data_IF_980062960930
#
_entry.id   IF_980062960930
#
_cell.length_a   1.000
_cell.length_b   1.000
_cell.length_c   1.000
_cell.angle_alpha   90.00
_cell.angle_beta   90.00
_cell.angle_gamma   90.00
#
_symmetry.space_group_name_H-M   'P 1'
#
loop_
_entity.id
_entity.type
_entity.pdbx_description
1 polymer ?
#
# COMPACT_ATOMS: atom_id res chain seq x y z
N UNK A 1 -14.55 -20.66 -31.04
CA UNK A 1 -13.69 -19.67 -30.49
C UNK A 1 -14.17 -17.74 -31.44
N UNK A 2 -13.83 -18.16 -33.18
CA UNK A 2 -13.82 -16.69 -33.35
C UNK A 2 -15.39 -16.06 -33.19
N UNK A 3 -16.30 -17.05 -33.18
CA UNK A 3 -17.79 -16.50 -32.79
C UNK A 3 -18.03 -15.76 -31.31
N UNK A 4 -17.42 -16.52 -30.37
CA UNK A 4 -17.21 -16.31 -29.40
C UNK A 4 -16.74 -14.99 -28.80
N UNK A 5 -15.88 -14.52 -29.77
CA UNK A 5 -14.59 -13.42 -29.38
C UNK A 5 -15.65 -11.78 -30.31
N UNK A 6 -16.39 -12.53 -31.18
CA UNK A 6 -17.15 -11.44 -31.78
C UNK A 6 -18.43 -11.08 -30.99
N UNK A 7 -19.19 -12.06 -30.10
CA UNK A 7 -19.95 -11.60 -29.20
C UNK A 7 -19.36 -11.03 -28.07
N UNK A 8 -18.15 -11.45 -27.89
CA UNK A 8 -17.47 -10.31 -26.69
C UNK A 8 -17.26 -8.68 -27.12
N UNK A 9 -16.87 -8.71 -28.75
CA UNK A 9 -16.71 -7.24 -29.06
C UNK A 9 -18.22 -6.67 -29.15
N UNK A 10 -19.42 -7.19 -29.10
CA UNK A 10 -20.84 -6.56 -29.06
C UNK A 10 -21.23 -6.46 -27.45
N UNK A 11 -20.41 -6.76 -26.35
CA UNK A 11 -20.65 -6.43 -25.34
C UNK A 11 -21.05 -7.84 -24.29
N UNK A 12 -21.71 -8.94 -25.31
CA UNK A 12 -21.93 -9.78 -24.32
C UNK A 12 -21.02 -10.07 -23.63
N UNK A 13 -21.85 -10.90 -22.22
CA UNK A 13 -21.39 -11.46 -21.36
C UNK A 13 -20.04 -12.92 -21.74
N UNK A 14 -19.09 -12.99 -20.71
CA UNK A 14 -17.99 -13.92 -21.32
C UNK A 14 -18.90 -15.38 -21.42
N UNK A 15 -19.63 -15.67 -20.01
CA UNK A 15 -20.39 -16.88 -20.00
C UNK A 15 -21.49 -17.24 -21.05
N UNK A 16 -21.72 -16.05 -21.24
CA UNK A 16 -23.03 -16.46 -22.59
C UNK A 16 -22.64 -16.97 -23.78
N UNK A 17 -20.96 -16.00 -24.13
CA UNK A 17 -20.18 -15.62 -25.08
C UNK A 17 -20.07 -17.43 -25.53
N UNK A 18 -19.45 -17.77 -24.18
CA UNK A 18 -18.60 -19.58 -24.33
C UNK A 18 -20.13 -20.10 -24.57
N UNK A 19 -20.62 -20.03 -24.04
CA UNK A 19 -21.65 -21.03 -24.05
C UNK A 19 -22.81 -21.22 -24.99
N UNK A 20 -22.99 -19.93 -26.23
CA UNK A 20 -23.30 -19.71 -27.43
C UNK A 20 -22.41 -20.32 -28.63
N UNK A 21 -21.18 -20.29 -28.19
CA UNK A 21 -20.03 -20.65 -28.67
C UNK A 21 -19.96 -22.04 -29.21
N UNK A 22 -20.47 -22.87 -28.44
CA UNK A 22 -19.87 -24.00 -27.81
C UNK A 22 -20.95 -25.02 -29.16
N UNK A 23 -20.19 -25.72 -28.96
CA UNK A 23 -20.88 -26.69 -30.18
C UNK A 23 -21.73 -27.50 -29.44
N UNK A 24 -23.07 -27.59 -30.62
CA UNK A 24 -23.85 -28.41 -29.72
C UNK A 24 -23.77 -30.14 -29.48
N UNK A 25 -24.06 -30.02 -28.34
CA UNK A 25 -23.84 -31.48 -27.34
C UNK A 25 -22.52 -31.57 -26.58
N UNK A 26 -21.82 -30.34 -26.84
CA UNK A 26 -20.54 -30.57 -26.13
C UNK A 26 -20.60 -30.41 -24.41
N UNK A 27 -19.84 -31.18 -23.65
CA UNK A 27 -20.25 -30.99 -22.21
C UNK A 27 -19.52 -29.90 -21.23
N UNK A 28 -20.20 -29.52 -20.31
CA UNK A 28 -19.59 -28.49 -19.87
C UNK A 28 -18.46 -27.92 -19.36
N UNK A 29 -17.65 -28.95 -19.44
CA UNK A 29 -16.17 -28.92 -19.21
C UNK A 29 -15.72 -28.25 -20.38
N UNK A 30 -15.89 -28.28 -21.55
CA UNK A 30 -15.52 -27.45 -22.79
C UNK A 30 -16.23 -26.17 -22.94
N UNK A 31 -17.18 -25.58 -22.17
CA UNK A 31 -17.93 -24.20 -22.35
C UNK A 31 -17.05 -23.73 -21.10
N UNK A 32 -16.88 -24.48 -20.07
CA UNK A 32 -15.90 -24.07 -18.84
C UNK A 32 -14.65 -23.28 -19.58
N UNK A 33 -13.79 -24.59 -20.23
CA UNK A 33 -12.53 -24.17 -21.02
C UNK A 33 -12.22 -23.04 -21.90
N UNK A 34 -13.74 -23.18 -22.66
CA UNK A 34 -13.98 -21.75 -23.81
C UNK A 34 -13.70 -20.34 -22.54
N UNK A 35 -14.73 -20.23 -21.43
CA UNK A 35 -15.08 -19.53 -20.79
C UNK A 35 -13.32 -18.70 -20.16
N UNK A 36 -12.46 -19.47 -19.79
CA UNK A 36 -11.31 -19.81 -19.39
C UNK A 36 -10.37 -18.83 -20.23
N UNK A 37 -10.37 -19.16 -21.34
CA UNK A 37 -9.57 -18.83 -22.67
C UNK A 37 -10.20 -17.21 -22.94
N UNK A 38 -11.53 -17.11 -23.37
CA UNK A 38 -12.18 -15.87 -23.21
C UNK A 38 -12.01 -14.62 -22.34
N UNK A 39 -11.78 -15.35 -20.64
CA UNK A 39 -11.45 -14.59 -19.74
C UNK A 39 -9.69 -14.34 -20.02
N UNK A 40 -9.18 -15.17 -20.49
CA UNK A 40 -7.69 -15.24 -20.13
C UNK A 40 -7.33 -14.00 -21.56
N UNK A 41 -7.95 -14.10 -22.48
CA UNK A 41 -7.70 -12.99 -23.45
C UNK A 41 -8.08 -11.75 -23.27
N UNK A 42 -9.37 -11.65 -22.76
CA UNK A 42 -10.09 -10.28 -21.88
C UNK A 42 -8.56 -9.67 -21.25
N UNK A 43 -7.98 -10.23 -20.09
CA UNK A 43 -6.68 -9.69 -19.47
C UNK A 43 -5.64 -9.73 -20.78
N UNK A 44 -6.00 -9.90 -21.80
CA UNK A 44 -4.21 -9.77 -22.88
C UNK A 44 -3.61 -10.71 -22.89
N UNK A 45 -3.94 -12.23 -22.51
CA UNK A 45 -3.27 -12.77 -21.98
C UNK A 45 -3.53 -14.49 -22.95
N UNK A 46 -2.69 -15.46 -22.99
CA UNK A 46 -2.68 -16.63 -23.72
C UNK A 46 -3.16 -17.31 -22.56
N UNK A 47 -3.45 -19.07 -22.71
CA UNK A 47 -4.18 -19.58 -21.34
C UNK A 47 -3.04 -19.91 -20.74
N UNK A 48 -1.92 -20.43 -21.31
CA UNK A 48 -0.65 -20.71 -19.59
C UNK A 48 -0.16 -19.57 -18.94
N UNK A 49 -0.09 -18.89 -19.91
CA UNK A 49 0.42 -17.53 -18.76
C UNK A 49 -1.02 -17.04 -17.90
N UNK A 50 -2.09 -17.26 -18.26
CA UNK A 50 -3.34 -16.75 -17.16
C UNK A 50 -3.40 -17.71 -15.76
N UNK A 51 -3.21 -19.06 -16.56
CA UNK A 51 -3.42 -20.38 -15.32
C UNK A 51 -1.98 -20.07 -14.86
N UNK A 52 -0.97 -19.55 -15.01
CA UNK A 52 0.52 -19.41 -14.04
C UNK A 52 -0.16 -17.96 -13.15
N UNK A 53 -1.09 -16.70 -13.43
CA UNK A 53 -1.31 -16.13 -12.68
C UNK A 53 -2.58 -15.85 -12.01
N UNK A 54 -3.49 -17.02 -12.13
CA UNK A 54 -4.62 -17.53 -11.41
C UNK A 54 -4.00 -18.58 -10.27
N UNK A 55 -3.09 -19.10 -9.97
CA UNK A 55 -2.37 -19.85 -9.03
C UNK A 55 -2.26 -18.78 -7.89
N UNK A 56 -2.82 -18.84 -6.49
CA UNK A 56 -2.81 -18.07 -5.45
C UNK A 56 -1.49 -17.98 -5.01
N UNK A 57 -0.36 -18.87 -5.11
CA UNK A 57 0.85 -18.84 -4.72
C UNK A 57 2.11 -18.58 -5.62
N UNK A 58 1.67 -17.42 -6.39
CA UNK A 58 2.58 -17.03 -7.42
C UNK A 58 2.29 -15.47 -7.26
N UNK A 59 3.41 -15.16 -6.44
CA UNK A 59 3.88 -13.99 -6.81
C UNK A 59 4.56 -12.53 -7.70
N UNK A 60 5.44 -13.52 -8.88
CA UNK A 60 5.67 -12.82 -9.78
C UNK A 60 6.24 -14.17 -11.43
N UNK A 61 5.70 -13.28 -11.92
CA UNK A 61 6.17 -14.33 -13.44
C UNK A 61 6.91 -13.59 -14.16
N UNK A 62 8.67 -13.97 -14.45
CA UNK A 62 9.31 -13.56 -15.23
C UNK A 62 9.52 -13.77 -16.69
N UNK A 63 9.46 -13.13 -17.83
CA UNK A 63 9.47 -13.87 -19.36
C UNK A 63 10.97 -13.17 -19.67
N UNK A 64 11.75 -13.59 -20.23
CA UNK A 64 12.67 -13.29 -20.85
C UNK A 64 12.83 -14.03 -22.19
N UNK A 65 12.53 -13.22 -23.27
CA UNK A 65 12.54 -14.20 -24.50
C UNK A 65 11.76 -15.02 -24.30
N UNK A 66 12.72 -16.44 -25.10
CA UNK A 66 10.89 -17.71 -24.54
C UNK A 66 11.18 -18.30 -23.36
N UNK A 67 12.07 -17.66 -22.56
CA UNK A 67 12.46 -18.58 -21.12
C UNK A 67 11.46 -17.78 -20.03
N UNK A 68 10.37 -18.57 -19.17
CA UNK A 68 9.52 -17.94 -18.37
C UNK A 68 10.46 -18.94 -16.70
N UNK A 69 10.02 -17.91 -15.69
CA UNK A 69 10.02 -18.35 -14.37
C UNK A 69 9.04 -17.68 -13.45
N UNK A 70 8.41 -18.30 -12.85
CA UNK A 70 7.89 -17.71 -11.74
C UNK A 70 8.25 -18.21 -10.03
N UNK A 71 8.18 -16.82 -9.51
CA UNK A 71 8.42 -17.02 -8.02
C UNK A 71 6.61 -17.65 -6.95
N UNK A 72 7.26 -18.25 -6.16
CA UNK A 72 5.65 -18.91 -5.19
C UNK A 72 6.26 -18.40 -4.09
N UNK A 73 7.08 -17.53 -3.52
CA UNK A 73 7.44 -16.83 -2.36
C UNK A 73 8.67 -18.17 -2.00
N UNK A 74 9.45 -18.96 -2.87
CA UNK A 74 10.53 -20.04 -2.11
C UNK A 74 11.51 -20.12 -3.51
N UNK A 75 11.27 -18.71 -4.40
CA UNK A 75 12.33 -18.08 -5.23
C UNK A 75 12.10 -18.44 -6.89
N UNK A 76 13.18 -18.53 -7.43
CA UNK A 76 12.25 -18.44 -9.13
C UNK A 76 12.64 -20.16 -9.56
N UNK A 77 11.53 -20.77 -10.18
CA UNK A 77 11.19 -21.72 -10.79
C UNK A 77 10.59 -21.80 -12.51
N UNK A 78 11.72 -22.02 -12.82
CA UNK A 78 11.14 -22.55 -14.58
C UNK A 78 9.99 -22.69 -14.94
N UNK A 79 9.66 -21.96 -15.66
CA UNK A 79 8.12 -22.85 -16.32
C UNK A 79 7.67 -22.57 -17.84
N UNK A 80 6.73 -23.22 -17.96
CA UNK A 80 6.55 -22.75 -19.54
C UNK A 80 5.09 -21.74 -19.63
N UNK A 81 5.38 -20.88 -20.51
CA UNK A 81 4.32 -19.76 -20.05
C UNK A 81 3.32 -19.84 -21.67
N UNK A 82 3.83 -20.70 -22.57
CA UNK A 82 3.40 -20.91 -23.24
C UNK A 82 3.98 -20.06 -25.04
N UNK A 83 4.72 -19.57 -24.83
CA UNK A 83 5.78 -18.94 -25.46
C UNK A 83 7.00 -19.46 -26.14
N UNK A 84 6.89 -19.25 -27.60
CA UNK A 84 7.27 -20.27 -28.68
C UNK A 84 8.65 -19.74 -28.90
N UNK A 85 9.00 -17.90 -29.53
CA UNK A 85 10.14 -17.59 -30.08
C UNK A 85 9.73 -15.82 -29.65
N UNK A 86 10.67 -15.28 -30.34
CA UNK A 86 10.63 -13.60 -29.52
C UNK A 86 9.72 -13.05 -30.15
N UNK A 87 8.58 -13.44 -31.54
CA UNK A 87 7.85 -12.92 -32.18
C UNK A 87 6.28 -13.00 -31.28
N UNK A 88 6.43 -14.31 -30.27
CA UNK A 88 5.40 -14.62 -29.58
C UNK A 88 5.36 -13.92 -28.31
N UNK A 89 7.06 -13.51 -27.77
CA UNK A 89 7.20 -12.39 -26.65
C UNK A 89 6.87 -10.98 -27.09
N UNK A 90 7.19 -10.84 -27.97
CA UNK A 90 6.57 -9.05 -28.24
C UNK A 90 4.87 -9.34 -28.53
N UNK A 91 4.39 -10.40 -29.02
CA UNK A 91 2.64 -10.02 -29.23
C UNK A 91 2.48 -10.18 -27.74
N UNK A 92 2.79 -10.63 -27.05
CA UNK A 92 2.42 -10.94 -25.79
C UNK A 92 2.37 -10.09 -24.27
N UNK A 93 3.78 -9.13 -24.77
CA UNK A 93 3.72 -7.93 -24.29
C UNK A 93 2.99 -6.65 -25.10
N UNK A 94 2.75 -6.75 -26.17
CA UNK A 94 2.19 -5.53 -26.58
C UNK A 94 0.55 -5.85 -26.15
N UNK A 95 0.14 -7.18 -26.28
CA UNK A 95 -1.01 -7.47 -25.99
C UNK A 95 -1.36 -7.03 -24.59
N UNK A 96 -0.74 -7.15 -23.15
CA UNK A 96 -0.12 -7.12 -22.27
C UNK A 96 -0.69 -5.35 -21.57
N UNK A 97 0.07 -4.93 -22.60
CA UNK A 97 0.20 -3.16 -22.40
C UNK A 97 -1.12 -2.65 -23.32
N UNK A 98 -1.36 -3.18 -24.10
CA UNK A 98 -2.48 -2.64 -24.31
C UNK A 98 -3.93 -2.88 -23.67
N UNK A 99 -3.87 -4.09 -22.93
CA UNK A 99 -4.87 -4.77 -22.17
C UNK A 99 -4.83 -3.78 -20.48
N UNK A 100 -3.63 -3.04 -20.10
CA UNK A 100 -3.16 -2.19 -19.20
C UNK A 100 -3.40 -0.67 -19.72
N UNK A 101 -3.89 -0.74 -20.85
CA UNK A 101 -4.09 0.98 -21.67
C UNK A 101 -2.91 1.43 -21.74
N UNK A 102 -1.84 1.30 -21.67
CA UNK A 102 -0.58 1.63 -22.41
C UNK A 102 0.11 1.27 -22.84
N UNK A 103 0.89 2.33 -24.14
CA UNK A 103 1.21 1.90 -25.08
C UNK A 103 2.82 1.26 -25.18
N UNK A 104 3.34 0.20 -25.76
CA UNK A 104 4.32 -0.58 -26.21
C UNK A 104 4.83 -0.62 -27.38
N UNK A 105 5.30 -0.23 -28.61
CA UNK A 105 5.68 -0.17 -29.77
C UNK A 105 7.08 0.16 -29.89
N UNK A 106 8.04 0.19 -31.03
CA UNK A 106 9.49 0.98 -31.36
C UNK A 106 9.46 1.85 -30.89
N UNK A 107 8.49 2.87 -30.73
CA UNK A 107 8.92 4.51 -30.45
C UNK A 107 8.66 4.70 -29.10
N UNK A 108 7.57 3.19 -28.85
CA UNK A 108 7.61 3.97 -26.75
C UNK A 108 7.79 2.39 -26.32
N UNK A 109 9.06 1.94 -26.34
CA UNK A 109 9.78 0.45 -26.35
C UNK A 109 9.87 0.01 -24.69
N UNK A 110 9.43 0.66 -23.70
CA UNK A 110 9.24 0.09 -22.30
C UNK A 110 7.69 0.71 -21.66
N UNK A 111 7.50 0.45 -21.12
CA UNK A 111 5.66 0.15 -20.50
C UNK A 111 5.41 -0.55 -18.80
N UNK A 112 5.01 0.68 -18.50
CA UNK A 112 4.76 0.26 -16.64
C UNK A 112 3.06 0.24 -16.72
N UNK A 113 2.53 -0.67 -16.65
CA UNK A 113 0.47 -0.87 -16.25
C UNK A 113 0.87 -1.59 -15.17
N UNK A 114 -0.65 -1.39 -15.04
CA UNK A 114 -2.05 -2.58 -14.67
C UNK A 114 -2.48 -3.28 -14.90
N UNK A 115 -2.30 -4.61 -15.08
CA UNK A 115 -3.72 -5.50 -15.93
C UNK A 115 -4.71 -5.49 -15.02
N UNK A 116 -6.09 -5.79 -15.76
CA UNK A 116 -7.07 -6.15 -15.00
C UNK A 116 -7.27 -7.01 -13.92
N UNK A 117 -7.30 -6.63 -12.48
CA UNK A 117 -7.37 -7.95 -11.21
C UNK A 117 -6.10 -7.74 -10.95
N UNK A 118 -5.40 -6.52 -10.80
CA UNK A 118 -4.51 -5.76 -10.61
C UNK A 118 -2.92 -6.03 -10.54
N UNK A 119 -2.55 -6.98 -11.32
CA UNK A 119 -1.52 -7.34 -11.81
C UNK A 119 -0.33 -6.41 -12.16
N UNK A 120 0.78 -6.34 -11.45
CA UNK A 120 1.66 -5.16 -12.56
C UNK A 120 2.39 -5.49 -13.52
N UNK A 121 2.26 -5.07 -14.81
CA UNK A 121 3.27 -5.24 -15.54
C UNK A 121 4.52 -4.45 -15.86
N UNK A 122 5.43 -5.22 -16.01
CA UNK A 122 6.59 -4.05 -16.93
C UNK A 122 7.15 -4.73 -18.09
N UNK A 123 7.35 -3.98 -18.90
CA UNK A 123 7.63 -4.72 -20.45
C UNK A 123 8.54 -3.92 -20.79
N UNK A 124 9.67 -4.56 -21.43
CA UNK A 124 10.81 -4.11 -22.43
C UNK A 124 10.91 -5.10 -23.80
N UNK A 125 11.00 -4.13 -25.02
CA UNK A 125 11.14 -4.41 -26.33
C UNK A 125 12.79 -4.32 -26.48
N UNK A 126 13.00 -5.20 -27.81
CA UNK A 126 14.23 -5.47 -28.43
C UNK A 126 14.25 -3.77 -29.21
N UNK A 127 14.97 -3.47 -29.88
CA UNK A 127 16.98 -3.65 -29.07
C UNK A 127 17.02 -2.81 -27.70
N UNK A 128 16.06 -2.10 -26.93
CA UNK A 128 16.80 -1.88 -25.51
C UNK A 128 16.42 -2.47 -24.41
N UNK A 129 16.28 -3.99 -24.54
CA UNK A 129 16.69 -4.62 -24.05
C UNK A 129 17.35 -6.16 -25.06
N UNK A 130 18.92 -6.31 -24.62
CA UNK A 130 19.15 -7.01 -25.91
C UNK A 130 19.49 -8.66 -25.36
N UNK A 131 18.57 -9.10 -24.71
CA UNK A 131 17.94 -10.49 -24.46
C UNK A 131 16.76 -11.19 -25.39
N UNK A 132 16.30 -9.70 -26.38
CA UNK A 132 14.39 -10.61 -26.31
C UNK A 132 13.78 -9.76 -25.65
N UNK A 133 12.40 -9.70 -25.59
CA UNK A 133 12.09 -8.98 -24.99
C UNK A 133 11.12 -9.63 -23.84
N UNK A 134 11.67 -8.89 -23.14
CA UNK A 134 11.55 -8.80 -21.45
C UNK A 134 9.61 -8.32 -21.26
N UNK A 135 9.18 -9.77 -20.11
CA UNK A 135 7.59 -9.10 -18.97
C UNK A 135 8.18 -9.37 -17.84
N UNK A 136 7.63 -8.88 -17.06
CA UNK A 136 7.83 -8.83 -15.76
C UNK A 136 6.08 -8.46 -14.77
N UNK A 137 5.42 -9.87 -14.76
CA UNK A 137 4.38 -9.52 -13.92
C UNK A 137 4.35 -9.84 -12.76
N UNK A 138 3.62 -8.94 -11.87
CA UNK A 138 3.77 -8.97 -10.35
C UNK A 138 2.48 -8.86 -9.83
N UNK A 139 1.71 -10.41 -9.22
CA UNK A 139 0.69 -10.49 -8.80
C UNK A 139 0.71 -10.05 -6.94
N UNK A 140 -0.45 -8.34 -7.24
CA UNK A 140 -0.42 -8.06 -6.32
C UNK A 140 -1.42 -9.31 -4.91
N UNK A 141 -1.01 -9.56 -3.85
CA UNK A 141 -1.68 -10.55 -2.83
C UNK A 141 -3.19 -10.53 -2.56
N UNK A 142 -4.37 -10.79 -2.98
CA UNK A 142 -5.69 -10.44 -2.97
C UNK A 142 -5.89 -10.58 -1.48
N UNK A 143 -4.90 -11.85 -0.92
CA UNK A 143 -5.33 -12.26 0.46
C UNK A 143 -5.11 -11.11 1.73
N UNK A 144 -6.42 -10.33 1.75
CA UNK A 144 -6.40 -9.77 3.10
C UNK A 144 -6.29 -9.94 3.95
N UNK A 145 -5.10 -9.92 4.77
CA UNK A 145 -4.45 -10.30 6.03
C UNK A 145 -5.22 -9.87 7.45
N UNK A 146 -5.31 -10.03 8.21
CA UNK A 146 -5.64 -9.09 9.25
C UNK A 146 -4.67 -8.97 10.73
N UNK A 147 -4.46 -8.30 11.95
CA UNK A 147 -3.42 -9.05 12.74
C UNK A 147 -3.40 -10.07 13.40
N UNK A 148 -4.47 -10.66 13.64
CA UNK A 148 -4.74 -12.06 13.71
C UNK A 148 -3.94 -13.42 12.54
N UNK A 149 -4.43 -13.25 11.83
CA UNK A 149 -3.81 -13.83 10.60
C UNK A 149 -1.67 -13.66 10.83
N UNK A 150 -1.44 -12.42 10.44
CA UNK A 150 -0.48 -12.04 10.91
C UNK A 150 0.49 -12.65 12.25
N UNK A 151 -0.30 -12.58 13.46
CA UNK A 151 -0.20 -13.28 14.48
C UNK A 151 -0.14 -14.77 14.58
N UNK A 152 -0.68 -15.53 13.70
CA UNK A 152 -1.18 -16.60 13.69
C UNK A 152 0.22 -17.73 12.72
N UNK A 153 0.49 -16.31 11.56
CA UNK A 153 1.84 -17.12 10.87
C UNK A 153 3.17 -16.85 11.40
N UNK A 154 3.21 -16.15 12.81
CA UNK A 154 4.27 -16.10 13.29
C UNK A 154 4.22 -14.55 12.81
N UNK A 155 4.21 -13.96 12.06
CA UNK A 155 4.98 -12.55 11.53
C UNK A 155 5.40 -11.34 12.29
N UNK A 156 3.85 -11.23 13.21
CA UNK A 156 3.54 -10.46 14.55
C UNK A 156 3.38 -11.32 15.62
N UNK A 157 4.68 -10.59 16.63
CA UNK A 157 4.38 -10.80 18.42
C UNK A 157 2.95 -10.36 18.61
N UNK A 158 2.49 -10.85 19.49
CA UNK A 158 1.12 -10.45 19.95
C UNK A 158 1.02 -8.97 20.61
N UNK A 159 2.36 -8.70 21.23
CA UNK A 159 2.53 -7.65 22.07
C UNK A 159 2.42 -6.06 20.63
N UNK A 160 2.79 -6.90 19.66
CA UNK A 160 2.81 -5.71 18.35
C UNK A 160 1.28 -5.59 18.25
N UNK A 161 0.75 -6.20 17.94
CA UNK A 161 -0.54 -6.44 17.43
C UNK A 161 -1.36 -5.75 18.41
N UNK A 162 -1.48 -5.58 19.60
CA UNK A 162 -1.76 -4.52 21.10
C UNK A 162 -1.49 -3.30 20.52
N UNK A 163 -0.10 -2.93 20.05
CA UNK A 163 0.43 -1.59 19.70
C UNK A 163 0.18 -1.47 18.95
N UNK A 164 0.00 -1.78 17.67
CA UNK A 164 -0.95 -1.58 16.28
C UNK A 164 -2.65 -0.65 16.92
N UNK A 165 -3.40 -2.28 17.66
CA UNK A 165 -4.62 -1.54 18.35
C UNK A 165 -4.68 -0.29 18.59
N UNK A 166 -3.72 0.15 20.01
CA UNK A 166 -3.43 1.29 20.68
C UNK A 166 -3.12 2.84 19.25
N UNK A 167 -2.02 2.12 18.26
CA UNK A 167 -1.58 3.49 17.55
C UNK A 167 -3.27 3.91 16.28
N UNK A 168 -3.50 3.13 16.14
CA UNK A 168 -5.18 2.91 15.31
C UNK A 168 -5.80 3.67 16.32
N UNK A 169 -6.54 3.22 18.00
CA UNK A 169 -7.26 4.00 18.34
C UNK A 169 -6.91 5.17 18.92
N UNK A 170 -5.98 5.17 19.21
CA UNK A 170 -5.18 6.79 19.28
C UNK A 170 -4.96 7.83 18.56
N UNK A 171 -5.50 7.52 17.07
CA UNK A 171 -5.65 8.16 15.86
C UNK A 171 -3.85 8.48 15.22
N UNK A 172 -3.31 7.75 16.03
CA UNK A 172 -1.78 8.37 15.87
C UNK A 172 -1.19 8.08 14.52
N UNK A 173 -0.46 9.09 13.70
CA UNK A 173 0.12 9.96 12.67
C UNK A 173 1.62 8.25 12.44
N UNK A 174 1.24 7.82 11.83
CA UNK A 174 2.11 6.91 11.78
C UNK A 174 3.46 6.28 10.20
N UNK A 175 4.41 6.52 10.64
CA UNK A 175 5.19 6.16 9.03
C UNK A 175 5.64 4.66 9.40
N UNK A 176 5.44 3.75 8.49
CA UNK A 176 5.96 2.59 8.32
C UNK A 176 6.86 2.56 7.26
N UNK A 177 8.43 2.17 7.59
CA UNK A 177 9.55 1.79 7.06
C UNK A 177 10.20 0.40 6.78
N UNK A 178 10.84 0.56 5.91
CA UNK A 178 11.58 -1.12 5.51
C UNK A 178 11.83 -1.34 4.09
N UNK A 179 13.03 -1.86 3.77
CA UNK A 179 13.31 -2.20 2.30
C UNK A 179 12.09 -3.09 1.69
N UNK A 180 12.63 -2.84 0.05
CA UNK A 180 11.10 -3.54 -0.93
C UNK A 180 10.73 -5.13 -0.22
N UNK A 181 9.78 -5.27 -0.15
CA UNK A 181 8.82 -6.68 0.15
C UNK A 181 9.14 -6.97 1.59
N UNK A 182 9.22 -6.09 2.59
CA UNK A 182 9.75 -6.51 3.68
C UNK A 182 7.85 -6.26 4.43
N UNK A 183 6.46 -6.30 3.60
CA UNK A 183 5.37 -6.42 4.31
C UNK A 183 5.10 -5.02 5.18
N UNK A 184 5.79 -3.82 4.48
CA UNK A 184 5.04 -2.61 4.80
C UNK A 184 3.59 -2.58 4.14
N UNK A 185 3.61 -2.48 3.43
CA UNK A 185 1.65 -2.84 2.71
C UNK A 185 0.67 -3.14 3.09
N UNK A 186 1.50 -4.80 3.88
CA UNK A 186 0.57 -5.70 4.11
C UNK A 186 0.24 -5.68 5.58
N UNK A 187 1.50 -4.98 6.24
CA UNK A 187 1.04 -4.84 7.94
C UNK A 187 0.45 -3.21 7.85
N UNK A 188 0.69 -2.24 6.85
CA UNK A 188 -0.34 -1.11 6.82
C UNK A 188 -1.79 -1.13 6.76
N UNK A 189 -1.81 -2.36 5.16
CA UNK A 189 -3.71 -2.96 5.49
C UNK A 189 -3.97 -3.76 6.54
N UNK A 190 -3.48 -4.30 6.99
CA UNK A 190 -3.75 -4.89 8.31
C UNK A 190 -4.31 -4.33 9.57
N UNK A 191 -3.55 -2.94 9.73
CA UNK A 191 -3.89 -2.05 10.18
C UNK A 191 -4.87 -1.16 10.76
N UNK A 192 -4.84 -0.47 8.90
CA UNK A 192 -5.75 -0.45 8.59
C UNK A 192 -7.55 -0.75 8.98
N UNK A 193 -7.17 -2.45 8.67
CA UNK A 193 -9.00 -3.56 8.74
C UNK A 193 -9.16 -2.98 10.22
N UNK A 194 -8.32 -2.17 11.36
CA UNK A 194 -8.83 -2.04 12.73
C UNK A 194 -9.42 -0.49 12.67
N UNK A 195 -9.36 0.46 11.68
CA UNK A 195 -10.16 1.92 12.01
C UNK A 195 -11.91 1.57 12.38
N UNK A 196 -12.19 2.32 12.73
CA UNK A 196 -13.61 2.05 12.85
C UNK A 196 -14.65 1.93 11.83
N UNK A 197 -15.56 1.11 11.36
CA UNK A 197 -15.92 0.68 10.11
C UNK A 197 -16.57 2.42 9.87
N UNK A 198 -17.80 3.42 10.52
CA UNK A 198 -17.79 4.55 10.47
C UNK A 198 -16.58 5.55 10.22
N UNK A 199 -15.51 5.30 10.07
CA UNK A 199 -14.35 6.32 9.39
C UNK A 199 -14.02 5.87 8.06
N UNK A 200 -13.42 7.38 7.34
CA UNK A 200 -13.68 7.00 5.93
C UNK A 200 -12.06 6.96 6.08
N UNK A 201 -11.32 5.99 5.28
CA UNK A 201 -10.23 5.84 4.57
C UNK A 201 -9.75 6.37 3.20
N UNK A 202 -8.93 7.48 2.84
CA UNK A 202 -8.43 7.45 1.66
C UNK A 202 -6.97 7.25 1.58
N UNK A 203 -7.01 6.15 0.64
CA UNK A 203 -5.27 5.75 0.03
C UNK A 203 -5.38 6.36 -0.91
N UNK A 204 -4.22 6.90 -1.27
CA UNK A 204 -3.31 7.41 -2.10
C UNK A 204 -1.88 6.55 -2.62
N UNK A 205 -2.09 6.59 -3.92
CA UNK A 205 -1.18 5.03 -4.45
C UNK A 205 -0.67 5.35 -5.91
N UNK A 206 0.58 5.14 -6.06
CA UNK A 206 0.93 5.29 -7.64
C UNK A 206 -0.08 3.71 -8.45
N UNK A 207 0.04 2.28 -7.65
CA UNK A 207 -1.14 1.35 -8.02
C UNK A 207 -1.75 0.86 -6.89
N UNK A 208 -2.81 0.08 -6.74
CA UNK A 208 -3.95 0.01 -5.55
C UNK A 208 -2.86 -1.39 -5.53
N UNK A 209 -2.49 -1.30 -3.74
CA UNK A 209 -2.06 -2.09 -2.87
C UNK A 209 -2.64 -2.77 -1.83
N UNK A 210 -2.54 -1.29 -1.12
CA UNK A 210 -3.45 -1.22 -0.08
C UNK A 210 -5.08 -1.93 -0.63
N UNK A 211 -5.12 -3.12 0.41
CA UNK A 211 -6.61 -3.50 0.05
C UNK A 211 -7.54 -3.88 1.78
N UNK A 212 -7.41 -3.11 3.14
CA UNK A 212 -8.01 -3.45 4.10
C UNK A 212 -9.64 -3.50 4.18
N UNK A 213 -9.83 -4.93 4.98
CA UNK A 213 -10.76 -5.51 4.73
C UNK A 213 -11.94 -4.02 5.88
N UNK A 214 -12.18 -3.04 5.54
CA UNK A 214 -12.62 -1.85 5.39
C UNK A 214 -13.90 -1.24 4.79
N UNK A 215 -15.03 -1.07 5.37
CA UNK A 215 -16.26 -1.01 4.34
C UNK A 215 -16.22 0.87 3.87
N UNK A 216 -15.81 1.26 4.24
CA UNK A 216 -15.49 2.66 3.72
C UNK A 216 -13.91 2.98 3.50
N UNK A 217 -13.20 2.35 2.56
CA UNK A 217 -12.12 2.98 1.91
C UNK A 217 -11.90 3.11 0.20
N UNK A 218 -11.84 4.13 0.47
CA UNK A 218 -11.33 4.84 -1.29
C UNK A 218 -10.14 5.07 -1.79
N UNK A 219 -9.16 4.71 -3.07
CA UNK A 219 -8.31 5.25 -3.47
C UNK A 219 -8.37 5.90 -4.67
N UNK A 220 -7.47 7.04 -4.06
CA UNK A 220 -7.24 7.80 -5.69
C UNK A 220 -5.30 7.34 -5.97
N UNK A 221 -5.19 7.08 -7.55
CA UNK A 221 -3.84 6.67 -8.02
C UNK A 221 -3.61 7.21 -8.68
N UNK A 222 -2.18 7.03 -8.72
CA UNK A 222 -1.35 8.04 -9.30
C UNK A 222 -1.54 8.11 -10.98
N UNK A 223 -1.58 8.87 -11.77
CA UNK A 223 -1.74 8.73 -13.22
C UNK A 223 -0.97 9.13 -14.65
N UNK A 224 0.16 8.50 -14.78
CA UNK A 224 1.69 9.35 -15.69
C UNK A 224 0.71 10.04 -16.94
N UNK A 225 1.84 10.80 -17.33
CA UNK A 225 1.29 11.44 -18.69
C UNK A 225 0.89 10.51 -19.94
N UNK A 226 0.18 11.23 -20.47
CA UNK A 226 -0.10 10.53 -22.08
C UNK A 226 1.04 10.65 -22.94
N UNK A 227 1.51 10.25 -23.94
CA UNK A 227 2.42 10.22 -24.89
C UNK A 227 2.56 11.94 -25.50
N UNK A 228 1.89 12.76 -25.07
CA UNK A 228 1.69 14.36 -25.15
C UNK A 228 2.44 14.87 -24.33
N UNK A 229 2.48 14.12 -22.77
CA UNK A 229 3.17 14.75 -21.90
C UNK A 229 2.57 15.55 -21.37
N UNK A 230 1.06 14.99 -21.16
CA UNK A 230 -0.30 15.81 -20.79
C UNK A 230 -1.20 14.51 -19.70
N UNK A 231 -1.74 15.45 -19.05
CA UNK A 231 -2.69 14.86 -18.42
C UNK A 231 -2.11 14.44 -17.12
N UNK A 232 -1.27 13.80 -16.63
CA UNK A 232 -0.21 13.45 -15.53
C UNK A 232 -1.47 14.11 -14.51
N UNK A 233 -1.46 13.28 -13.18
CA UNK A 233 -1.97 13.61 -12.04
C UNK A 233 -0.87 13.21 -10.81
N UNK A 234 -0.10 13.40 -10.08
CA UNK A 234 0.78 13.34 -9.10
C UNK A 234 0.38 13.13 -7.97
N UNK A 235 1.15 12.14 -7.17
CA UNK A 235 0.62 11.82 -5.88
C UNK A 235 0.45 13.02 -4.85
N UNK A 236 1.72 14.16 -5.03
CA UNK A 236 0.87 15.47 -4.27
C UNK A 236 -0.56 15.98 -5.11
N UNK A 237 -0.78 16.13 -5.86
CA UNK A 237 -1.87 16.60 -6.49
C UNK A 237 -3.34 15.98 -5.55
N UNK A 238 -2.86 14.02 -5.85
CA UNK A 238 -3.65 13.24 -5.04
C UNK A 238 -3.99 13.66 -3.51
N UNK A 239 -2.82 14.22 -2.80
CA UNK A 239 -2.97 14.38 -1.34
C UNK A 239 -3.73 15.62 -1.12
N UNK A 240 -3.05 16.25 -2.06
CA UNK A 240 -4.27 18.31 -2.25
C UNK A 240 -6.11 17.52 -2.17
N UNK A 241 -5.98 16.94 -2.86
CA UNK A 241 -7.27 16.34 -3.26
C UNK A 241 -7.67 16.05 -2.45
N UNK A 242 -7.27 14.68 -1.61
CA UNK A 242 -8.05 14.14 -0.82
C UNK A 242 -8.03 14.50 0.65
N UNK A 243 -7.55 15.79 0.84
CA UNK A 243 -7.75 16.75 2.07
C UNK A 243 -9.25 17.21 1.66
N UNK A 244 -9.51 17.41 0.76
CA UNK A 244 -11.12 17.59 0.15
C UNK A 244 -12.39 17.09 0.04
N UNK A 245 -11.98 15.72 0.64
CA UNK A 245 -12.89 14.67 0.38
C UNK A 245 -12.96 14.21 1.75
N UNK A 246 -13.19 14.86 2.51
CA UNK A 246 -13.59 14.47 4.06
C UNK A 246 -12.94 13.56 5.00
N UNK A 247 -11.59 12.56 4.76
CA UNK A 247 -10.96 12.18 5.15
C UNK A 247 -10.77 12.05 7.09
N UNK A 248 -11.39 10.68 7.41
CA UNK A 248 -11.12 10.66 8.72
C UNK A 248 -9.34 10.22 9.04
N UNK A 249 -9.43 9.24 7.55
CA UNK A 249 -7.81 8.84 7.99
C UNK A 249 -6.90 9.27 6.51
N UNK A 250 -6.22 9.75 6.43
CA UNK A 250 -5.49 9.91 4.89
C UNK A 250 -4.34 8.85 5.23
N UNK A 251 -4.51 8.24 3.70
CA UNK A 251 -2.78 7.01 3.67
C UNK A 251 -2.08 6.96 2.54
N UNK A 252 -0.92 7.63 2.84
CA UNK A 252 -0.20 7.24 1.34
C UNK A 252 0.74 5.61 1.11
N UNK A 253 0.79 5.51 0.24
CA UNK A 253 1.19 3.58 -0.26
C UNK A 253 2.88 3.63 0.11
N UNK A 254 2.90 5.30 -0.84
CA UNK A 254 4.72 5.35 -0.48
C UNK A 254 4.89 6.42 -0.52
N UNK A 255 5.65 6.98 0.02
CA UNK A 255 6.48 8.47 -0.15
C UNK A 255 7.69 8.10 -0.52
N UNK A 256 8.23 8.77 -1.48
CA UNK A 256 9.69 8.97 -2.66
C UNK A 256 9.68 9.76 -2.96
N UNK A 257 8.77 11.25 -3.31
CA UNK A 257 8.99 12.12 -4.41
C UNK A 257 8.46 13.51 -3.09
N UNK A 258 8.09 14.44 -3.93
CA UNK A 258 8.16 15.93 -3.21
C UNK A 258 6.59 15.92 -3.01
N UNK A 259 5.79 15.05 -2.84
CA UNK A 259 4.90 14.51 -1.98
C UNK A 259 4.64 14.64 -0.70
N UNK A 260 6.42 13.91 -0.12
CA UNK A 260 5.98 14.64 1.19
C UNK A 260 6.19 15.99 2.23
N UNK A 261 6.07 16.95 1.48
CA UNK A 261 5.79 18.15 1.72
C UNK A 261 4.40 18.47 2.08
N UNK A 262 3.23 17.72 1.07
CA UNK A 262 1.88 17.70 1.20
C UNK A 262 1.29 17.13 2.43
N UNK A 263 1.96 15.76 2.65
CA UNK A 263 2.15 14.68 3.60
C UNK A 263 1.98 15.09 5.06
N UNK A 264 3.77 15.75 4.97
CA UNK A 264 3.62 16.35 6.67
C UNK A 264 2.78 17.50 6.74
N UNK A 265 2.15 18.17 5.56
CA UNK A 265 1.66 19.44 6.27
C UNK A 265 0.19 18.73 7.16
N UNK A 266 -0.70 18.03 5.59
CA UNK A 266 -1.96 17.36 5.98
C UNK A 266 -1.97 16.77 7.46
N UNK A 267 -0.70 16.22 7.67
CA UNK A 267 -0.57 15.27 9.44
C UNK A 267 -0.49 16.44 10.14
N UNK A 268 -0.59 17.54 9.71
CA UNK A 268 0.09 18.67 10.89
C UNK A 268 -1.32 19.50 11.46
N UNK A 269 -1.77 19.58 10.48
CA UNK A 269 -3.45 20.23 9.92
C UNK A 269 -4.81 19.55 10.53
N UNK A 270 -4.57 18.99 10.75
CA UNK A 270 -6.07 18.06 11.96
C UNK A 270 -6.52 17.13 10.81
N UNK A 271 -5.65 15.94 10.37
CA UNK A 271 -5.78 15.09 9.85
C UNK A 271 -4.70 13.61 10.43
N UNK A 272 -5.73 13.99 11.96
CA UNK A 272 -5.29 12.70 12.90
C UNK A 272 -5.31 11.34 12.55
N UNK A 273 -4.16 10.58 12.53
CA UNK A 273 -4.29 8.96 12.19
C UNK A 273 -4.34 8.90 11.04
N UNK A 274 -3.37 9.61 10.37
CA UNK A 274 -2.65 9.15 8.95
C UNK A 274 -1.01 8.82 9.16
N UNK A 275 -1.59 7.64 7.88
CA UNK A 275 -0.41 6.41 7.75
C UNK A 275 0.28 7.02 6.30
N UNK A 276 1.70 6.71 6.31
CA UNK A 276 2.34 6.43 5.26
C UNK A 276 3.70 5.12 5.37
N UNK A 277 3.89 4.78 3.96
CA UNK A 277 5.06 4.37 3.64
C UNK A 277 6.26 4.79 3.47
N UNK A 278 7.76 4.28 3.85
CA UNK A 278 9.09 5.05 3.12
C UNK A 278 9.62 3.82 2.73
N UNK A 279 10.68 3.82 1.49
CA UNK A 279 11.90 3.38 2.13
C UNK A 279 13.10 3.64 2.76
N UNK A 280 13.44 2.95 3.90
CA UNK A 280 14.76 3.28 4.58
C UNK A 280 15.40 1.80 5.54
N UNK A 281 16.81 1.89 5.14
CA UNK A 281 17.71 0.46 5.50
C UNK A 281 17.29 0.73 7.07
N UNK A 282 16.91 1.38 7.52
CA UNK A 282 17.09 1.12 9.68
C UNK A 282 15.80 2.06 9.47
N UNK A 283 15.24 2.17 11.08
CA UNK A 283 14.67 3.44 11.47
C UNK A 283 15.52 4.33 12.19
N UNK A 284 16.49 4.39 12.21
CA UNK A 284 17.35 5.52 12.10
C UNK A 284 17.76 6.22 10.88
N UNK A 285 17.39 5.80 9.61
CA UNK A 285 17.39 6.30 8.47
C UNK A 285 16.43 7.08 7.79
N UNK A 286 15.48 7.17 8.39
CA UNK A 286 14.06 7.99 8.14
C UNK A 286 14.27 9.22 8.12
N UNK A 287 14.75 10.12 9.43
CA UNK A 287 15.15 11.57 9.19
C UNK A 287 15.98 11.73 8.03
N UNK A 288 16.70 10.97 7.63
CA UNK A 288 17.68 11.63 6.36
C UNK A 288 16.98 11.21 5.35
N UNK A 289 16.22 10.16 5.23
CA UNK A 289 15.24 9.79 3.93
C UNK A 289 14.20 11.21 3.96
N UNK A 290 13.70 11.52 4.63
CA UNK A 290 13.08 12.46 4.86
C UNK A 290 13.12 13.51 3.99
N UNK A 291 14.30 13.95 4.58
CA UNK A 291 15.18 15.48 4.58
C UNK A 291 15.44 15.17 2.92
N UNK A 292 16.09 14.01 2.21
CA UNK A 292 16.25 13.94 1.40
C UNK A 292 14.83 13.98 -0.06
N UNK A 293 13.71 13.49 0.63
CA UNK A 293 12.31 13.57 -0.36
C UNK A 293 11.98 15.15 -0.28
N UNK A 294 12.16 15.59 1.16
CA UNK A 294 11.70 17.18 0.95
C UNK A 294 12.44 18.52 0.31
N UNK A 295 13.76 17.94 0.32
CA UNK A 295 14.96 18.60 -0.47
C UNK A 295 14.12 18.86 -2.12
N UNK A 296 13.43 17.68 -2.66
CA UNK A 296 12.86 17.17 -3.84
C UNK A 296 11.69 18.46 -3.93
N UNK A 297 11.16 18.63 -2.72
CA UNK A 297 9.92 19.27 -2.52
C UNK A 297 10.71 21.27 -2.42
N UNK A 298 11.74 21.28 -2.35
CA UNK A 298 12.01 22.67 -2.08
C UNK A 298 12.46 23.24 -0.38
N UNK A 299 12.44 22.05 0.44
CA UNK A 299 12.10 22.44 1.64
C UNK A 299 13.70 22.16 2.29
N UNK A 300 14.30 22.93 3.24
CA UNK A 300 15.44 23.22 3.83
C UNK A 300 15.21 21.53 4.95
N UNK A 301 16.30 21.48 5.33
CA UNK A 301 16.46 20.08 6.21
C UNK A 301 16.07 20.69 8.01
N UNK A 302 15.99 21.80 8.24
CA UNK A 302 15.56 22.30 9.58
C UNK A 302 13.87 21.87 8.98
N UNK A 303 13.34 22.65 7.63
CA UNK A 303 12.01 22.85 8.02
C UNK A 303 11.42 21.16 7.72
N UNK A 304 11.61 20.24 7.33
CA UNK A 304 11.42 18.56 7.24
C UNK A 304 11.69 18.79 8.79
N UNK A 305 12.83 18.45 9.30
CA UNK A 305 12.84 18.06 10.41
C UNK A 305 11.34 18.71 11.80
N UNK A 306 11.19 19.77 11.38
CA UNK A 306 10.40 20.49 12.24
C UNK A 306 9.21 19.72 11.94
N UNK A 307 8.59 19.76 10.98
CA UNK A 307 7.31 19.34 10.33
C UNK A 307 7.03 17.97 10.68
N UNK A 308 8.41 17.36 10.38
CA UNK A 308 8.42 15.93 10.76
C UNK A 308 7.91 15.48 12.49
N UNK A 309 9.02 16.26 13.19
CA UNK A 309 8.49 16.07 14.28
C UNK A 309 7.59 16.53 15.35
N UNK A 310 6.77 17.18 14.73
CA UNK A 310 5.21 17.36 14.89
C UNK A 310 4.42 16.35 14.19
N UNK A 311 4.22 16.28 13.20
CA UNK A 311 3.53 15.68 12.36
C UNK A 311 3.18 14.04 13.04
N UNK A 312 5.08 13.18 13.03
CA UNK A 312 4.90 11.58 12.69
C UNK A 312 5.09 11.62 14.71
N UNK A 313 3.87 10.58 15.13
CA UNK A 313 3.93 10.18 16.34
C UNK A 313 4.77 8.88 16.38
N UNK A 314 4.57 7.90 15.66
CA UNK A 314 5.66 7.01 15.84
C UNK A 314 6.31 6.27 14.04
N UNK A 315 7.32 5.43 14.32
CA UNK A 315 7.82 5.17 13.23
C UNK A 315 8.55 3.48 13.46
N UNK A 316 7.59 2.83 12.52
CA UNK A 316 7.65 1.34 12.40
C UNK A 316 8.55 0.82 11.75
N UNK A 317 9.64 0.13 11.84
CA UNK A 317 10.45 -0.28 10.34
C UNK A 317 10.37 -1.72 11.22
N UNK A 318 10.17 -2.12 9.78
CA UNK A 318 10.15 -3.91 8.95
C UNK A 318 11.52 -3.92 8.73
N UNK A 319 12.17 -5.08 9.14
CA UNK A 319 12.91 -6.04 8.33
C UNK A 319 12.65 -7.94 8.34
N UNK A 320 12.97 -8.06 6.84
CA UNK A 320 13.01 -9.84 6.68
C UNK A 320 14.33 -10.39 8.12
N UNK A 321 13.99 -11.23 8.79
CA UNK A 321 14.90 -11.80 9.61
C UNK A 321 15.78 -12.89 8.49
N UNK A 322 16.95 -13.06 8.96
CA UNK A 322 17.68 -13.55 8.00
C UNK A 322 17.68 -15.48 8.11
N UNK A 323 16.86 -15.79 6.92
CA UNK A 323 17.32 -17.54 6.97
C UNK A 323 17.63 -18.18 7.95
N UNK A 324 17.82 -18.97 9.20
CA UNK A 324 18.26 -19.91 9.96
C UNK A 324 18.36 -18.91 11.20
N UNK A 325 18.23 -18.28 11.30
CA UNK A 325 18.17 -17.31 12.87
C UNK A 325 17.37 -17.91 13.97
N UNK A 326 17.81 -19.06 14.45
CA UNK A 326 16.61 -20.04 15.32
C UNK A 326 17.06 -19.14 16.95
N UNK A 327 17.49 -17.89 16.63
CA UNK A 327 18.07 -17.50 18.59
C UNK A 327 17.04 -16.41 19.15
N UNK A 328 16.03 -16.89 19.77
CA UNK A 328 15.16 -16.29 20.77
C UNK A 328 16.09 -15.30 21.90
N UNK A 329 16.73 -14.31 21.87
CA UNK A 329 16.86 -13.88 23.14
C UNK A 329 15.70 -13.59 24.30
N UNK A 330 15.24 -14.15 25.09
CA UNK A 330 14.05 -14.10 26.28
C UNK A 330 14.34 -13.04 26.68
N UNK A 331 13.38 -12.09 26.94
CA UNK A 331 13.12 -11.22 27.66
C UNK A 331 14.18 -9.94 28.47
N UNK A 332 14.02 -8.86 27.82
CA UNK A 332 14.20 -7.47 27.78
C UNK A 332 12.88 -6.68 27.04
N UNK A 333 12.36 -6.92 26.11
CA UNK A 333 11.18 -6.24 25.72
C UNK A 333 9.95 -5.72 26.42
N UNK A 334 9.53 -6.79 26.99
CA UNK A 334 8.35 -7.11 27.68
C UNK A 334 7.52 -5.46 28.68
N UNK A 335 8.64 -4.89 29.49
CA UNK A 335 8.43 -3.87 30.03
C UNK A 335 8.21 -2.84 29.50
N UNK A 336 9.04 -2.06 28.33
CA UNK A 336 9.22 -1.24 27.46
C UNK A 336 8.29 -1.00 26.86
N UNK A 337 8.00 -1.92 26.33
CA UNK A 337 6.59 -2.32 25.42
C UNK A 337 5.00 -1.77 26.29
N UNK A 338 5.48 -2.29 27.88
CA UNK A 338 3.89 -2.13 28.89
C UNK A 338 4.03 -0.77 29.21
N UNK A 339 4.86 -0.50 29.64
CA UNK A 339 5.34 1.36 29.73
C UNK A 339 4.84 2.34 28.53
N UNK A 340 5.02 1.82 27.25
CA UNK A 340 4.37 2.39 26.37
C UNK A 340 2.76 2.46 25.81
N UNK A 341 2.19 0.99 25.90
CA UNK A 341 0.84 0.79 26.00
C UNK A 341 0.32 1.34 27.66
N UNK A 342 0.90 1.91 28.97
CA UNK A 342 0.50 2.29 29.43
C UNK A 342 0.44 3.49 29.75
N UNK A 343 1.42 4.39 28.60
CA UNK A 343 1.44 5.87 28.36
C UNK A 343 0.30 6.05 27.40
N UNK A 344 0.01 5.47 26.41
CA UNK A 344 -1.08 5.56 24.94
C UNK A 344 -2.33 5.13 26.02
N UNK A 345 -2.80 4.40 26.96
CA UNK A 345 -4.13 3.86 27.33
C UNK A 345 -4.43 5.31 28.07
N UNK A 346 -3.51 6.19 28.77
CA UNK A 346 -3.81 7.32 29.60
C UNK A 346 -3.89 8.51 28.70
N UNK A 347 -3.42 8.76 27.50
CA UNK A 347 -3.46 9.55 26.74
C UNK A 347 -4.75 9.79 25.55
N UNK A 348 -5.84 8.19 26.09
CA UNK A 348 -6.88 7.67 24.77
C UNK A 348 -7.88 8.80 25.76
N UNK A 349 -9.00 9.93 24.54
CA UNK A 349 -10.03 10.78 24.68
C UNK A 349 -10.80 9.55 25.61
N UNK A 350 -11.76 9.77 26.66
CA UNK A 350 -12.65 8.88 27.36
C UNK A 350 -13.70 8.83 25.95
N UNK A 351 -14.56 7.22 26.09
CA UNK A 351 -15.36 7.13 25.54
C UNK A 351 -16.43 8.00 25.20
N UNK A 352 -16.60 8.70 23.86
CA UNK A 352 -17.93 10.01 24.01
C UNK A 352 -18.85 9.56 24.16
N UNK A 353 -19.82 9.46 25.51
CA UNK A 353 -21.01 9.03 26.16
C UNK A 353 -21.95 9.72 24.72
N UNK A 354 -22.99 8.83 24.51
CA UNK A 354 -23.68 9.37 23.69
C UNK A 354 -24.82 10.65 24.54
N UNK A 355 -24.57 11.63 23.15
CA UNK A 355 -25.06 13.22 23.47
C UNK A 355 -27.01 12.71 23.94
N UNK A 356 -26.99 13.08 24.89
CA UNK A 356 -28.76 12.87 25.04
C UNK A 356 -29.34 14.51 24.18
N UNK A 357 -30.42 13.65 23.19
CA UNK A 357 -31.09 14.75 22.32
C UNK A 357 -31.33 15.81 22.97
N UNK A 358 -30.51 17.05 22.92
CA UNK A 358 -31.24 18.51 23.09
C UNK A 358 -32.58 18.76 22.07
N UNK A 359 -33.86 18.60 22.35
CA UNK A 359 -34.93 19.88 22.42
C UNK A 359 -34.84 21.05 22.75
N UNK A 360 -34.96 21.65 21.65
CA UNK A 360 -34.84 22.86 21.10
C UNK A 360 -36.30 23.86 22.09
N UNK A 361 -35.86 24.57 23.04
CA UNK A 361 -36.19 25.62 23.51
C UNK A 361 -35.89 27.01 23.07
N UNK A 362 -36.96 28.21 22.99
CA UNK A 362 -36.92 29.39 22.52
C UNK A 362 -35.71 29.91 22.98
N UNK A 363 -35.01 31.23 22.74
CA UNK A 363 -34.03 32.20 23.32
C UNK A 363 -34.39 33.27 24.43
N UNK A 364 -33.69 32.83 25.26
CA UNK A 364 -34.03 34.24 25.91
C UNK A 364 -32.89 35.26 25.39
N UNK A 365 -33.54 36.57 25.66
CA UNK A 365 -32.65 37.96 25.53
C UNK A 365 -31.61 37.80 27.22
N UNK A 366 -29.87 38.05 26.84
CA UNK A 366 -29.56 38.75 28.27
C UNK A 366 -27.79 38.71 27.84
N UNK A 367 -27.67 39.74 27.37
CA UNK A 367 -25.75 40.04 27.47
C UNK A 367 -25.11 40.36 28.50
N UNK A 368 -24.27 39.12 28.79
CA UNK A 368 -23.43 39.57 29.77
C UNK A 368 -22.09 38.98 29.47
N UNK A 369 -20.90 39.56 29.31
CA UNK A 369 -19.62 39.20 28.91
C UNK A 369 -18.79 38.19 29.75
N UNK A 370 -17.84 37.42 29.16
CA UNK A 370 -16.88 36.88 30.04
C UNK A 370 -15.15 37.20 29.25
N UNK A 371 -14.77 38.49 29.96
CA UNK A 371 -13.42 38.22 29.51
C UNK A 371 -12.56 37.12 30.39
N UNK A 372 -11.74 36.21 29.45
CA UNK A 372 -10.98 35.34 30.39
C UNK A 372 -9.52 34.89 29.52
N UNK A 373 -8.51 35.53 29.57
CA UNK A 373 -7.28 34.97 30.01
C UNK A 373 -6.50 34.22 28.44
N UNK A 374 -5.70 34.81 27.76
CA UNK A 374 -4.65 34.73 27.48
C UNK A 374 -3.41 34.08 28.18
N UNK A 375 -3.55 33.01 28.52
CA UNK A 375 -2.58 32.26 28.90
C UNK A 375 -1.23 31.62 27.74
N UNK A 376 -0.16 32.60 27.70
CA UNK A 376 1.07 32.41 26.53
C UNK A 376 2.20 31.48 27.18
N UNK A 377 2.12 30.33 26.30
CA UNK A 377 3.63 28.92 27.18
C UNK A 377 4.06 28.98 26.18
N UNK A 378 5.23 29.82 26.21
CA UNK A 378 6.22 29.67 25.51
C UNK A 378 6.85 28.57 25.68
N UNK A 379 7.24 27.94 24.66
CA UNK A 379 8.65 26.48 24.90
C UNK A 379 8.91 26.29 23.49
N UNK A 380 10.23 26.95 23.17
CA UNK A 380 10.94 26.37 22.26
C UNK A 380 11.17 25.13 22.20
N UNK A 381 11.17 24.46 20.43
CA UNK A 381 11.58 23.21 20.47
C UNK A 381 13.01 22.85 20.56
N UNK A 382 13.52 21.51 21.35
CA UNK A 382 14.68 21.90 21.36
C UNK A 382 15.13 20.34 20.23
N UNK A 383 16.31 20.64 19.90
CA UNK A 383 16.88 19.66 18.56
C UNK A 383 16.48 18.42 19.23
N UNK A 384 15.92 17.79 17.62
CA UNK A 384 16.00 16.37 17.75
C UNK A 384 17.30 15.40 18.66
N UNK A 385 16.88 14.71 19.83
CA UNK A 385 18.17 13.78 20.15
C UNK A 385 16.95 12.55 20.15
N UNK A 386 18.31 11.69 19.10
CA UNK A 386 17.46 9.71 19.31
C UNK A 386 17.10 9.58 20.38
N UNK A 387 16.08 9.31 20.70
CA UNK A 387 15.58 7.92 21.75
C UNK A 387 15.91 6.67 21.53
N UNK A 388 16.03 6.10 22.24
CA UNK A 388 16.57 4.65 22.59
C UNK A 388 15.19 4.01 21.66
N UNK A 389 16.00 3.14 20.56
CA UNK A 389 14.75 2.33 19.65
C UNK A 389 15.16 1.00 20.38
N UNK A 390 13.74 0.43 20.65
CA UNK A 390 13.75 -1.06 20.76
C UNK A 390 13.73 -2.22 19.97
N UNK A 391 14.22 -3.40 20.04
CA UNK A 391 14.73 -4.53 19.06
C UNK A 391 13.95 -5.91 19.00
N UNK A 392 12.57 -6.20 18.36
CA UNK A 392 12.49 -7.36 18.91
C UNK A 392 12.69 -8.02 17.66
N UNK A 393 13.08 -9.56 18.07
CA UNK A 393 13.12 -10.40 17.47
C UNK A 393 12.27 -11.85 16.93
N UNK A 394 12.11 -12.44 15.90
CA UNK A 394 10.97 -13.49 16.26
C UNK A 394 11.76 -14.70 14.92
N UNK A 395 11.05 -15.75 14.76
CA UNK A 395 11.60 -17.08 13.90
C UNK A 395 10.95 -16.98 12.95
N UNK A 396 11.72 -17.78 11.88
CA UNK A 396 11.57 -18.51 10.62
C UNK A 396 10.43 -17.20 9.71
N UNK A 397 10.64 -16.23 8.95
CA UNK A 397 9.94 -15.37 7.67
C UNK A 397 9.42 -14.21 8.61
N UNK A 398 9.97 -14.00 10.06
CA UNK A 398 9.41 -12.89 11.52
C UNK A 398 10.39 -11.65 10.35
N UNK A 399 8.87 -10.63 10.14
CA UNK A 399 9.33 -9.35 10.14
C UNK A 399 9.98 -9.14 12.29
N UNK A 400 11.02 -8.07 11.80
CA UNK A 400 12.02 -7.30 13.20
C UNK A 400 11.49 -6.54 13.31
N UNK A 401 10.67 -5.85 13.98
CA UNK A 401 9.61 -4.39 14.39
C UNK A 401 10.30 -3.79 15.06
N UNK A 402 11.32 -2.39 14.48
CA UNK A 402 11.59 -1.64 15.43
C UNK A 402 10.87 0.04 15.31
N UNK A 403 10.53 -0.01 16.87
CA UNK A 403 9.60 1.39 17.39
C UNK A 403 10.59 2.30 17.53
N UNK A 404 10.32 3.33 16.56
CA UNK A 404 11.19 4.74 17.53
C UNK A 404 9.97 5.61 17.67
N UNK A 405 10.10 6.19 18.99
CA UNK A 405 8.94 6.91 19.29
C UNK A 405 8.85 8.26 19.55
N UNK A 406 8.79 9.02 18.42
CA UNK A 406 8.95 10.84 18.60
C UNK A 406 8.02 11.55 19.42
N UNK A 407 8.47 11.38 21.21
CA UNK A 407 7.77 11.50 21.90
C UNK A 407 8.27 12.94 22.64
N UNK A 408 7.56 14.28 22.54
CA UNK A 408 7.77 15.06 23.85
C UNK A 408 7.97 14.48 25.18
N UNK A 409 9.42 14.76 25.46
CA UNK A 409 9.10 14.32 26.92
C UNK A 409 8.81 16.10 27.83
N UNK A 410 7.45 15.50 27.81
CA UNK A 410 6.73 16.37 28.94
C UNK A 410 7.93 16.39 30.36
N UNK A 411 8.60 17.34 30.19
CA UNK A 411 9.04 17.09 31.48
C UNK A 411 7.92 17.52 32.97
N UNK A 412 7.52 16.73 33.61
CA UNK A 412 7.32 17.05 34.93
C UNK A 412 7.67 18.48 35.83
#
# INVERSE_FOLDING_TARGET
>A
MRDALHLLARGEDPARAAAASAPPGCGAAAVTSTLETLRARQRGMDPPLASLLDDPAVTDVLINGTQAWVDRGGGLVRVDAGIRDEADARRAAIRLASASGVRLDDACPIADGTLPGGVRLHAVLAPVSGSGTLISLRVLGTRRLGISDLAACGTLPGAVGTLLRALVASRANVLVSGATGSGKTTLLSAALALVPAGERIVCIEEVTEIAPAHPHCVHLIERAPNVEGRGAVTLADLVRAAMRMRPDRLVLGECRGPEVRDVLTALNTGHDGGWATIHANGAHDVPARLAALGALAGMSEHAVAAQAASAIDAVLHLRRAPPGTDGCPRSGSSRALAGLLSALSRSAPPPMAASPRMRHGPPSPDGSGYEGGLGCVRGLPRPWRGGGGQRVRYKRGCVVLSVLWCGVSGSA
#
